data_IF_986496584521
#
_entry.id   IF_986496584521
#
_cell.length_a   1.000
_cell.length_b   1.000
_cell.length_c   1.000
_cell.angle_alpha   90.00
_cell.angle_beta   90.00
_cell.angle_gamma   90.00
#
_symmetry.space_group_name_H-M   'P 1'
#
loop_
_entity.id
_entity.type
_entity.pdbx_description
1 polymer ?
#
# COMPACT_ATOMS: atom_id res chain seq x y z
N UNK A 1 -0.22 11.29 -8.95
CA UNK A 1 0.73 9.95 -8.04
C UNK A 1 2.10 9.67 -7.91
N UNK A 2 2.61 10.51 -8.70
CA UNK A 2 4.37 10.99 -8.48
C UNK A 2 4.72 10.85 -7.17
N UNK A 3 4.07 12.11 -6.66
CA UNK A 3 4.65 12.56 -5.30
C UNK A 3 4.31 11.76 -4.08
N UNK A 4 2.87 11.11 -4.35
CA UNK A 4 2.29 10.20 -3.41
C UNK A 4 3.44 8.93 -3.57
N UNK A 5 4.06 8.23 -4.58
CA UNK A 5 4.83 7.05 -4.82
C UNK A 5 6.35 7.67 -4.02
N UNK A 6 6.87 8.78 -4.35
CA UNK A 6 7.77 9.28 -3.88
C UNK A 6 7.95 9.49 -2.27
N UNK A 7 6.94 9.78 -1.64
CA UNK A 7 6.32 10.05 -0.78
C UNK A 7 6.58 8.60 0.27
N UNK A 8 5.43 8.19 -0.15
CA UNK A 8 5.42 6.08 0.36
C UNK A 8 7.22 5.77 0.39
N UNK A 9 7.58 5.62 -0.96
CA UNK A 9 9.01 5.05 -0.73
C UNK A 9 10.12 5.76 0.48
N UNK A 10 9.62 6.59 0.43
CA UNK A 10 10.77 7.41 1.57
C UNK A 10 10.79 6.65 3.04
N UNK A 11 9.35 6.19 3.02
CA UNK A 11 8.78 6.26 4.38
C UNK A 11 9.26 4.90 5.07
N UNK A 12 9.46 4.14 4.06
CA UNK A 12 10.49 3.07 4.59
C UNK A 12 9.74 1.40 4.85
N UNK A 13 8.07 1.75 4.74
CA UNK A 13 7.19 1.26 5.54
C UNK A 13 7.29 -0.68 5.36
N UNK A 14 7.47 -1.27 6.42
CA UNK A 14 7.30 -2.44 6.89
C UNK A 14 5.94 -3.16 5.95
N UNK A 15 5.07 -2.70 5.91
CA UNK A 15 3.82 -3.25 5.16
C UNK A 15 2.90 -1.55 4.95
N UNK A 16 2.44 -2.17 3.90
CA UNK A 16 1.44 -1.15 2.94
C UNK A 16 0.15 -1.62 2.53
N UNK A 17 -1.19 -1.57 3.27
CA UNK A 17 -2.29 -2.20 3.37
C UNK A 17 -3.35 -0.97 2.14
N UNK A 18 -3.23 -0.94 0.85
CA UNK A 18 -3.85 -0.09 -0.42
C UNK A 18 -5.68 -0.85 -0.09
N UNK A 19 -6.59 0.15 -0.45
CA UNK A 19 -7.78 -0.57 -0.14
C UNK A 19 -8.94 0.62 -0.69
N UNK A 20 -10.47 0.13 -0.54
CA UNK A 20 -11.48 0.71 -1.47
C UNK A 20 -11.78 1.32 -2.32
N UNK A 21 -10.89 2.22 -2.18
CA UNK A 21 -10.87 3.25 -3.59
C UNK A 21 -10.11 3.49 -4.66
N UNK A 22 -8.50 2.77 -3.51
CA UNK A 22 -7.57 2.54 -4.67
C UNK A 22 -7.51 1.66 -6.04
N UNK A 23 -7.25 1.95 -6.47
CA UNK A 23 -7.37 1.42 -8.50
C UNK A 23 -6.40 0.59 -8.25
N UNK A 24 -6.73 -0.40 -9.18
CA UNK A 24 -5.41 -1.47 -9.84
C UNK A 24 -4.07 -1.10 -10.34
N UNK A 25 -4.22 0.10 -11.54
CA UNK A 25 -3.21 0.38 -11.53
C UNK A 25 -2.79 1.22 -10.62
N UNK A 26 -2.91 1.75 -9.43
CA UNK A 26 -2.43 2.17 -8.39
C UNK A 26 -2.13 1.83 -7.39
N UNK A 27 -2.30 0.46 -7.30
CA UNK A 27 -1.82 -0.59 -6.42
C UNK A 27 -0.83 -1.37 -7.27
N UNK A 28 -0.21 -1.67 -8.23
CA UNK A 28 0.18 -1.89 -9.14
C UNK A 28 1.88 -0.96 -8.80
N UNK A 29 1.46 0.13 -9.12
CA UNK A 29 2.70 0.78 -8.67
C UNK A 29 3.09 0.97 -7.58
N UNK A 30 1.89 0.80 -6.74
CA UNK A 30 2.41 0.47 -4.94
C UNK A 30 3.34 -0.03 -4.66
N UNK A 31 3.13 -1.58 -5.58
CA UNK A 31 3.87 -2.94 -5.20
C UNK A 31 4.89 -2.50 -5.79
N UNK A 32 5.46 -2.40 -6.37
CA UNK A 32 6.70 -1.50 -7.23
C UNK A 32 7.45 -0.71 -6.08
N UNK A 33 7.61 -0.28 -5.00
CA UNK A 33 7.82 1.09 -4.51
C UNK A 33 8.03 0.55 -2.64
N UNK A 34 7.16 -0.54 -2.61
CA UNK A 34 6.62 -0.97 -1.25
C UNK A 34 6.36 -2.16 -0.98
N UNK A 35 6.19 -2.63 0.38
CA UNK A 35 5.62 -4.10 0.60
C UNK A 35 3.88 -3.74 0.39
N UNK A 36 3.37 -4.12 -0.34
CA UNK A 36 1.87 -3.95 -0.75
C UNK A 36 1.61 -5.52 0.12
N UNK A 37 0.42 -5.24 1.07
CA UNK A 37 -0.16 -6.51 1.05
C UNK A 37 -1.79 -6.70 0.62
N UNK A 38 -2.61 -7.65 0.44
CA UNK A 38 -3.63 -8.00 -0.04
C UNK A 38 -4.16 -7.46 1.02
N UNK A 39 -5.76 -7.14 0.73
CA UNK A 39 -6.66 -6.34 1.53
C UNK A 39 -8.07 -6.83 1.47
N UNK A 40 -9.02 -7.55 2.08
CA UNK A 40 -10.29 -7.86 2.01
C UNK A 40 -11.23 -7.64 3.12
N UNK A 41 -12.75 -7.90 2.63
CA UNK A 41 -13.25 -8.04 4.20
C UNK A 41 -12.89 -8.54 4.63
N UNK A 42 -13.32 -8.15 6.16
CA UNK A 42 -12.90 -9.15 7.37
C UNK A 42 -11.44 -9.91 7.46
N UNK A 43 -10.64 -8.88 7.30
CA UNK A 43 -8.87 -8.86 7.40
C UNK A 43 -9.12 -8.02 8.54
N UNK A 44 -8.47 -8.32 9.77
CA UNK A 44 -8.19 -7.66 11.07
C UNK A 44 -6.29 -7.96 10.83
N UNK A 45 -6.05 -7.02 11.75
CA UNK A 45 -4.32 -6.66 11.77
C UNK A 45 -4.04 -6.16 13.19
N UNK A 46 -3.15 -6.86 13.61
CA UNK A 46 -2.70 -6.94 15.17
C UNK A 46 -1.20 -5.88 15.22
N UNK A 47 -1.41 -4.66 15.95
CA UNK A 47 -0.16 -4.51 15.53
C UNK A 47 0.67 -4.23 17.00
N UNK A 48 2.11 -4.39 17.25
CA UNK A 48 2.65 -4.47 18.45
C UNK A 48 2.62 -2.91 19.34
#
# INVERSE_FOLDING_TARGET
MAGTLQYIQKQELPSLHACHCTDIYSKIALCRISNLKEVGVGLALEYE
#
